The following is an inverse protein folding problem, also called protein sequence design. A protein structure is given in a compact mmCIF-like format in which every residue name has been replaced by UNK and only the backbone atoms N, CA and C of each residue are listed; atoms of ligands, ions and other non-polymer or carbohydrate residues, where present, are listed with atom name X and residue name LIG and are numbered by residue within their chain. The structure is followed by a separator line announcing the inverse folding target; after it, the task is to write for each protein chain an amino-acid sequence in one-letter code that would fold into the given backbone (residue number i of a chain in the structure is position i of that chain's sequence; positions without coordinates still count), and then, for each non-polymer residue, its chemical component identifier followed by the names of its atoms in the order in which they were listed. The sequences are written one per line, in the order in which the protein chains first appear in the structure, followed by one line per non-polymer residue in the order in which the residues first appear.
data_IF_028032839668
#
_entry.id   IF_028032839668
#
_cell.length_a   1.000
_cell.length_b   1.000
_cell.length_c   1.000
_cell.angle_alpha   90.00
_cell.angle_beta   90.00
_cell.angle_gamma   90.00
#
_symmetry.space_group_name_H-M   'P 1'
#
loop_
_entity.id
_entity.type
_entity.pdbx_description
1 polymer ?
#
# COMPACT_ATOMS: atom_id res chain seq x y z
N UNK A 1 -17.31 -14.17 2.53
CA UNK A 1 -17.44 -12.80 1.97
C UNK A 1 -17.52 -11.65 2.68
N UNK A 2 -16.71 -10.75 2.41
CA UNK A 2 -16.76 -9.49 2.92
C UNK A 2 -18.04 -8.85 2.61
N UNK A 3 -19.20 -8.94 2.98
CA UNK A 3 -20.41 -7.47 2.74
C UNK A 3 -20.05 -6.29 3.15
N UNK A 4 -19.90 -5.98 1.77
CA UNK A 4 -18.93 -4.13 2.05
C UNK A 4 -20.38 -3.38 1.41
N UNK A 5 -20.88 -2.98 2.55
CA UNK A 5 -22.08 -2.23 2.27
C UNK A 5 -21.87 -0.74 2.15
N UNK A 6 -21.09 -0.43 1.10
CA UNK A 6 -20.94 1.04 0.98
C UNK A 6 -22.52 1.85 0.66
N UNK A 7 -22.02 3.36 0.42
CA UNK A 7 -22.94 3.98 0.10
C UNK A 7 -23.56 4.17 -1.09
N UNK A 8 -24.44 4.65 -1.60
CA UNK A 8 -24.67 4.34 -3.37
C UNK A 8 -24.26 5.29 -3.96
N UNK A 9 -23.21 6.64 -3.44
CA UNK A 9 -22.34 7.30 -4.65
C UNK A 9 -21.26 6.55 -4.80
N UNK A 10 -20.64 5.12 -4.29
CA UNK A 10 -19.56 4.95 -4.44
C UNK A 10 -19.75 3.90 -5.66
N UNK A 11 -18.34 3.72 -6.32
CA UNK A 11 -18.69 2.87 -7.37
C UNK A 11 -18.20 1.74 -7.20
N UNK A 12 -19.00 0.64 -7.11
CA UNK A 12 -18.75 -0.58 -6.98
C UNK A 12 -19.61 -1.51 -7.71
N UNK A 13 -18.45 -2.69 -7.85
CA UNK A 13 -18.61 -3.61 -9.24
C UNK A 13 -18.23 -4.90 -8.45
N UNK A 14 -18.97 -5.70 -8.10
CA UNK A 14 -18.94 -6.91 -8.07
C UNK A 14 -18.60 -8.04 -9.14
N UNK A 15 -17.43 -8.61 -9.07
CA UNK A 15 -16.40 -9.26 -9.53
C UNK A 15 -16.58 -10.80 -9.28
N UNK A 16 -17.43 -11.98 -9.55
CA UNK A 16 -16.85 -12.85 -9.27
C UNK A 16 -16.94 -13.15 -7.34
N UNK A 17 -16.07 -13.44 -7.04
CA UNK A 17 -16.06 -13.47 -5.42
C UNK A 17 -15.35 -12.11 -4.64
N UNK A 18 -15.18 -11.21 -6.05
CA UNK A 18 -14.18 -10.07 -5.92
C UNK A 18 -15.12 -8.69 -5.77
N UNK A 19 -14.77 -7.85 -4.70
CA UNK A 19 -15.70 -6.16 -5.00
C UNK A 19 -14.70 -4.98 -5.48
N UNK A 20 -14.44 -4.49 -6.51
CA UNK A 20 -13.82 -3.27 -7.15
C UNK A 20 -14.39 -2.09 -6.29
N UNK A 21 -13.88 -1.34 -6.10
CA UNK A 21 -14.53 -0.04 -5.41
C UNK A 21 -13.25 0.97 -5.80
N UNK A 22 -14.00 2.36 -6.50
CA UNK A 22 -13.41 3.13 -7.08
C UNK A 22 -14.07 4.47 -5.88
N UNK A 23 -12.71 4.71 -5.17
CA UNK A 23 -13.32 5.95 -3.79
C UNK A 23 -11.88 6.13 -3.24
N UNK A 24 -10.90 6.65 -2.62
CA UNK A 24 -10.60 7.25 -1.50
C UNK A 24 -10.27 5.93 -0.53
N UNK A 25 -9.44 5.82 -0.03
CA UNK A 25 -9.36 4.32 1.02
C UNK A 25 -9.55 5.18 2.21
N UNK A 26 -9.55 6.02 2.85
CA UNK A 26 -9.90 6.62 3.81
C UNK A 26 -11.80 6.61 4.20
N UNK A 27 -12.38 7.00 2.85
CA UNK A 27 -13.86 6.39 2.98
C UNK A 27 -14.56 5.23 2.73
N UNK A 28 -13.40 4.03 2.69
CA UNK A 28 -13.84 2.74 2.31
C UNK A 28 -13.25 1.86 4.00
N UNK A 29 -12.71 2.62 4.49
CA UNK A 29 -12.05 2.01 5.87
C UNK A 29 -13.30 2.07 6.64
N UNK A 30 -13.95 3.20 7.12
CA UNK A 30 -15.42 2.84 8.51
C UNK A 30 -15.77 1.92 8.32
N UNK A 31 -16.41 0.83 6.67
CA UNK A 31 -17.27 0.39 6.50
C UNK A 31 -16.70 -0.92 6.60
N UNK A 32 -15.03 -1.03 6.37
CA UNK A 32 -14.43 -2.52 6.90
C UNK A 32 -14.50 -2.95 7.94
N UNK A 33 -14.64 -4.05 8.85
CA UNK A 33 -15.42 -4.45 10.05
C UNK A 33 -13.87 -4.60 10.46
N UNK A 34 -13.33 -4.27 11.95
CA UNK A 34 -12.38 -4.56 12.76
C UNK A 34 -12.10 -5.98 12.75
N UNK A 35 -10.95 -6.54 12.59
CA UNK A 35 -10.29 -8.02 12.26
C UNK A 35 -10.95 -8.69 11.44
N UNK A 36 -11.05 -8.42 10.64
CA UNK A 36 -11.79 -9.14 9.22
C UNK A 36 -10.57 -9.19 8.78
N UNK A 37 -9.70 -8.69 7.38
CA UNK A 37 -8.86 -8.55 6.79
C UNK A 37 -7.69 -9.90 7.06
N UNK A 38 -7.55 -10.61 6.21
CA UNK A 38 -6.22 -11.82 6.42
C UNK A 38 -5.38 -11.35 6.07
N UNK A 39 -4.89 -10.23 4.68
CA UNK A 39 -3.62 -10.04 4.12
C UNK A 39 -4.55 -8.56 3.37
N UNK A 40 -3.35 -7.66 3.63
CA UNK A 40 -3.53 -5.83 2.80
C UNK A 40 -1.84 -6.12 2.18
N UNK A 41 -2.46 -5.70 0.63
CA UNK A 41 -1.22 -5.85 -0.17
C UNK A 41 -1.65 -4.76 -1.26
N UNK A 42 -0.46 -3.68 -0.84
CA UNK A 42 -0.85 -2.34 -1.43
C UNK A 42 0.45 -1.81 -2.13
N UNK A 43 0.15 -1.18 -2.92
CA UNK A 43 1.49 -0.13 -3.72
C UNK A 43 0.52 1.31 -3.22
N UNK A 44 1.75 1.70 -2.51
CA UNK A 44 1.35 3.36 -1.94
C UNK A 44 1.97 4.12 -2.49
N UNK A 45 1.23 5.46 -2.78
CA UNK A 45 2.39 6.71 -3.34
C UNK A 45 3.34 6.72 -2.98
N UNK A 46 4.37 7.15 -3.47
CA UNK A 46 5.48 7.57 -2.99
C UNK A 46 6.44 8.64 -2.57
N UNK A 47 5.44 9.61 -3.28
CA UNK A 47 6.19 11.19 -3.11
C UNK A 47 6.99 11.41 -3.95
N UNK A 48 7.50 10.59 -5.28
CA UNK A 48 8.80 10.67 -5.87
C UNK A 48 8.09 11.19 -7.54
N UNK A 49 6.96 11.18 -7.96
CA UNK A 49 7.08 11.97 -9.04
C UNK A 49 5.76 13.24 -9.31
N UNK A 50 5.84 13.48 -10.49
CA UNK A 50 5.02 15.03 -10.81
C UNK A 50 3.67 14.93 -10.59
N UNK A 51 3.11 13.83 -10.51
CA UNK A 51 1.71 13.35 -10.64
C UNK A 51 1.22 13.96 -8.85
N UNK A 52 -0.06 14.37 -9.26
CA UNK A 52 -0.78 15.01 -8.35
C UNK A 52 -1.41 14.36 -7.09
N UNK A 53 -1.70 12.93 -7.61
CA UNK A 53 -2.26 11.73 -6.96
C UNK A 53 -1.02 11.05 -5.54
N UNK A 54 0.26 11.26 -6.25
CA UNK A 54 1.55 10.77 -5.72
C UNK A 54 1.73 11.61 -4.46
N UNK A 55 1.24 11.54 -3.40
CA UNK A 55 1.20 12.40 -2.58
C UNK A 55 0.85 11.17 -1.28
N UNK A 56 2.31 10.99 -0.42
CA UNK A 56 2.34 10.15 0.82
C UNK A 56 1.40 10.09 1.38
N UNK A 57 1.22 9.27 2.05
CA UNK A 57 -0.25 9.21 2.54
C UNK A 57 0.41 9.07 4.58
N UNK A 58 -0.28 10.12 5.04
CA UNK A 58 -0.05 10.02 6.55
C UNK A 58 -0.21 8.57 7.20
N UNK A 59 1.34 8.40 7.68
CA UNK A 59 1.72 7.07 8.23
C UNK A 59 1.01 6.50 9.42
N UNK A 60 0.73 7.75 10.22
CA UNK A 60 0.03 7.59 11.80
C UNK A 60 -1.16 6.77 11.72
N UNK A 61 -2.35 8.07 10.30
CA UNK A 61 -3.50 7.72 10.00
C UNK A 61 -3.72 6.04 9.03
N UNK A 62 -2.83 5.85 8.15
CA UNK A 62 -3.02 4.07 7.56
C UNK A 62 -2.38 3.56 8.78
N UNK A 63 -1.39 3.32 9.39
CA UNK A 63 -1.00 2.41 10.41
C UNK A 63 -2.69 2.46 11.42
N UNK A 64 -3.39 3.32 11.59
CA UNK A 64 -4.67 3.23 12.78
C UNK A 64 -5.15 2.54 11.37
N UNK A 65 -5.91 2.29 10.57
CA UNK A 65 -6.63 2.08 10.06
C UNK A 65 -6.22 0.13 10.08
N UNK A 66 -4.96 0.07 9.32
CA UNK A 66 -4.52 -1.24 8.65
C UNK A 66 -4.06 -1.96 10.10
N UNK A 67 -4.04 -1.54 11.52
CA UNK A 67 -3.82 -2.17 12.76
C UNK A 67 -5.61 -2.69 13.43
N UNK A 68 -6.44 -2.11 13.01
CA UNK A 68 -7.93 -2.09 13.19
C UNK A 68 -8.60 -3.14 12.51
N UNK A 69 -8.14 -2.80 11.06
CA UNK A 69 -8.66 -3.87 9.92
C UNK A 69 -8.09 -5.35 9.88
N UNK A 70 -6.99 -5.51 10.05
CA UNK A 70 -5.95 -6.71 9.84
C UNK A 70 -6.45 -7.48 11.42
N UNK A 71 -6.80 -8.74 11.43
CA UNK A 71 -6.64 -9.79 12.09
C UNK A 71 -5.49 -10.31 12.64
N UNK A 72 -5.12 -10.97 13.94
CA UNK A 72 -3.95 -11.11 14.87
C UNK A 72 -3.08 -11.78 14.19
N UNK A 73 -3.54 -12.50 13.00
CA UNK A 73 -2.42 -13.61 12.27
C UNK A 73 -2.56 -13.12 10.52
N UNK A 74 -3.10 -12.03 10.33
CA UNK A 74 -2.95 -11.30 9.03
C UNK A 74 -1.71 -10.83 8.97
N UNK A 75 -1.15 -10.10 7.75
CA UNK A 75 0.23 -9.73 6.82
C UNK A 75 -0.62 -8.63 6.44
N UNK A 76 0.71 -7.90 6.53
CA UNK A 76 1.02 -6.40 5.47
C UNK A 76 2.29 -6.32 4.78
N UNK A 77 1.71 -6.23 3.29
CA UNK A 77 2.80 -6.20 2.40
C UNK A 77 2.55 -4.84 1.51
N UNK A 78 3.65 -4.16 1.83
CA UNK A 78 3.92 -2.62 1.18
C UNK A 78 4.90 -2.76 0.37
N UNK A 79 4.43 -2.21 -1.26
CA UNK A 79 5.56 -2.03 -2.11
C UNK A 79 6.26 -0.47 -1.95
N UNK A 80 7.55 -0.49 -2.32
CA UNK A 80 8.47 1.01 -1.74
C UNK A 80 9.33 0.29 -2.83
N UNK A 81 9.75 2.28 -2.73
CA UNK A 81 11.13 2.18 -3.29
C UNK A 81 11.93 3.26 -2.84
N UNK A 82 13.59 3.41 -2.61
CA UNK A 82 13.81 4.40 -1.64
C UNK A 82 13.59 6.18 -1.98
N UNK A 83 13.43 7.11 -1.52
CA UNK A 83 13.72 6.99 0.29
C UNK A 83 12.42 6.75 1.04
N UNK A 84 11.14 6.52 0.02
CA UNK A 84 10.02 5.93 0.65
C UNK A 84 9.86 5.14 1.43
N UNK A 85 10.98 3.65 1.28
CA UNK A 85 10.78 2.59 1.90
C UNK A 85 11.50 2.54 3.23
N UNK A 86 12.33 3.85 3.16
CA UNK A 86 13.13 3.69 4.20
C UNK A 86 12.05 4.28 5.52
N UNK A 87 11.10 5.70 4.68
CA UNK A 87 10.05 6.47 5.85
C UNK A 87 9.06 5.37 6.25
N UNK A 88 9.06 4.42 5.40
CA UNK A 88 7.54 3.33 5.79
C UNK A 88 8.00 2.48 6.61
N UNK A 89 9.03 1.79 6.31
CA UNK A 89 9.45 1.11 7.68
C UNK A 89 9.60 1.53 9.12
N UNK A 90 10.79 2.72 8.94
CA UNK A 90 10.92 3.54 10.52
C UNK A 90 8.98 3.90 11.01
N UNK A 91 8.50 3.90 10.02
CA UNK A 91 7.02 4.66 10.89
C UNK A 91 6.22 3.26 11.67
N UNK A 92 6.55 2.34 11.23
CA UNK A 92 6.08 1.32 11.97
C UNK A 92 7.42 -0.03 12.09
N UNK A 93 8.14 0.08 13.09
CA UNK A 93 9.53 -0.61 13.36
C UNK A 93 9.10 -1.68 13.76
N UNK A 94 8.26 -1.71 15.15
CA UNK A 94 7.71 -2.68 15.90
C UNK A 94 7.26 -4.05 15.03
N UNK A 95 6.18 -3.71 14.01
CA UNK A 95 5.83 -4.58 13.11
C UNK A 95 6.22 -4.67 12.05
N UNK A 96 7.39 -4.22 11.74
CA UNK A 96 8.06 -4.02 10.44
C UNK A 96 8.84 -6.10 10.81
N UNK A 97 8.69 -7.25 9.38
CA UNK A 97 9.49 -8.33 9.37
C UNK A 97 10.60 -8.21 8.96
N UNK A 98 10.29 -8.19 8.06
CA UNK A 98 11.59 -8.52 6.47
C UNK A 98 10.96 -7.66 5.40
N UNK A 99 12.06 -7.85 4.48
CA UNK A 99 12.03 -7.43 3.11
C UNK A 99 11.85 -8.37 1.65
N UNK A 100 11.48 -8.60 0.75
CA UNK A 100 11.74 -9.18 -0.24
C UNK A 100 11.98 -8.02 -1.26
N UNK A 101 12.85 -8.07 -2.17
CA UNK A 101 13.09 -7.76 -3.31
C UNK A 101 12.71 -7.96 -4.84
N UNK A 102 11.57 -7.27 -5.39
CA UNK A 102 11.31 -7.52 -6.77
C UNK A 102 12.38 -6.95 -7.75
N UNK A 103 12.84 -7.64 -7.99
CA UNK A 103 13.74 -7.87 -9.46
C UNK A 103 12.91 -7.38 -10.66
N UNK A 104 12.87 -6.11 -11.03
CA UNK A 104 12.18 -5.37 -12.47
C UNK A 104 12.75 -5.95 -13.37
N UNK A 105 11.60 -6.44 -14.57
CA UNK A 105 12.29 -6.83 -16.26
C UNK A 105 12.69 -5.48 -16.69
N UNK A 106 13.04 -4.38 -16.84
CA UNK A 106 13.27 -3.57 -16.79
C UNK A 106 13.69 -2.13 -16.06
N UNK A 107 14.98 -1.62 -16.48
CA UNK A 107 15.44 -0.36 -15.62
C UNK A 107 14.40 0.81 -15.44
N UNK A 108 14.25 1.31 -14.26
CA UNK A 108 13.51 3.05 -14.51
C UNK A 108 14.60 3.78 -14.59
N UNK A 109 14.33 4.89 -13.94
CA UNK A 109 15.08 6.28 -14.18
C UNK A 109 16.21 6.30 -15.26
N UNK A 110 16.24 6.10 -16.31
CA UNK A 110 17.06 6.67 -17.19
C UNK A 110 17.55 8.01 -17.31
N UNK A 111 16.73 8.88 -17.57
CA UNK A 111 16.90 10.06 -17.11
C UNK A 111 18.54 10.61 -16.34
N UNK A 112 18.69 9.81 -15.20
CA UNK A 112 19.35 9.95 -14.09
C UNK A 112 20.75 9.12 -14.60
N UNK A 113 20.78 8.23 -15.75
CA UNK A 113 21.90 7.36 -15.48
C UNK A 113 23.46 8.40 -15.50
N UNK A 114 23.27 9.75 -16.02
CA UNK A 114 24.69 9.92 -16.01
C UNK A 114 25.42 10.22 -14.24
N UNK A 115 24.32 10.31 -13.40
CA UNK A 115 24.65 10.74 -12.05
C UNK A 115 24.72 9.24 -10.84
N UNK A 116 23.44 8.43 -11.20
CA UNK A 116 23.29 7.15 -10.97
C UNK A 116 23.55 5.53 -11.19
N UNK A 117 23.55 4.67 -10.82
CA UNK A 117 23.43 3.87 -11.54
C UNK A 117 21.72 3.42 -11.24
N UNK A 118 21.03 2.90 -13.03
CA UNK A 118 19.63 2.47 -12.70
C UNK A 118 19.35 1.51 -12.04
N UNK A 119 17.85 1.74 -11.64
CA UNK A 119 16.99 0.79 -10.69
C UNK A 119 16.90 0.03 -11.40
N UNK A 120 16.94 -0.87 -10.79
CA UNK A 120 16.34 -2.34 -11.62
C UNK A 120 15.00 -3.45 -10.82
N UNK A 121 15.24 -2.84 -9.14
CA UNK A 121 14.25 -3.30 -8.29
C UNK A 121 13.62 -2.50 -7.16
N UNK A 122 12.56 -2.85 -6.44
CA UNK A 122 11.33 -2.36 -5.73
C UNK A 122 11.54 -3.17 -4.74
N UNK A 123 11.20 -2.46 -3.23
CA UNK A 123 11.34 -3.04 -2.42
C UNK A 123 9.85 -3.35 -1.62
N UNK A 124 9.87 -4.54 -0.91
CA UNK A 124 8.15 -5.15 -0.23
C UNK A 124 8.51 -5.25 0.77
N UNK A 125 8.02 -4.55 1.71
CA UNK A 125 8.08 -4.64 3.00
C UNK A 125 6.86 -5.30 3.35
N UNK A 126 7.40 -6.33 4.95
CA UNK A 126 6.17 -7.12 5.64
C UNK A 126 6.23 -6.65 6.68
N UNK A 127 4.88 -7.11 7.11
CA UNK A 127 4.62 -6.20 8.74
C UNK A 127 4.01 -6.96 9.28
#
# INVERSE_FOLDING_TARGET
MMNLQLPPHYCKTDVMRSVLVHADCFDVFPYIADKSVNLILCDLPYGTTACAWDIIIPFDKLWQQYKRIIKDKGVIVLFGSEPFSSLLRTSNLDWYKYDWIWEKNNSGNFQLVNYQPLKIHETISVF
#
